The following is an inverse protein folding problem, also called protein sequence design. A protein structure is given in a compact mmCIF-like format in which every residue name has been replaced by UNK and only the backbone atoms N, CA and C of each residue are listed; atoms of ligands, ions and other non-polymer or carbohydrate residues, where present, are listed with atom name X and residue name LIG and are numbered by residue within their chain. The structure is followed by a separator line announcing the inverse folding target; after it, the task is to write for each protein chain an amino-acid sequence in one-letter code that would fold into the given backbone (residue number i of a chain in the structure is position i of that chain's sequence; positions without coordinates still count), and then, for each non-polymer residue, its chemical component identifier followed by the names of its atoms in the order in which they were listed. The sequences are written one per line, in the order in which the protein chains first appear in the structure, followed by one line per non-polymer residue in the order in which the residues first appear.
data_IF_643770987782
#
_entry.id   IF_643770987782
#
_cell.length_a   1.000
_cell.length_b   1.000
_cell.length_c   1.000
_cell.angle_alpha   90.00
_cell.angle_beta   90.00
_cell.angle_gamma   90.00
#
_symmetry.space_group_name_H-M   'P 1'
#
loop_
_entity.id
_entity.type
_entity.pdbx_description
1 polymer ?
#
# COMPACT_ATOMS: atom_id res chain seq x y z
N UNK A 1 7.98 22.89 4.00
CA UNK A 1 7.90 22.64 2.77
C UNK A 1 6.93 21.97 1.96
N UNK A 2 6.55 22.51 1.23
CA UNK A 2 5.46 22.63 0.08
C UNK A 2 6.06 21.44 -1.07
N UNK A 3 5.11 20.20 -0.49
CA UNK A 3 5.20 19.20 -1.90
C UNK A 3 5.50 19.76 -3.44
N UNK A 4 6.09 19.64 -4.34
CA UNK A 4 5.89 20.24 -5.98
C UNK A 4 4.85 19.62 -6.69
N UNK A 5 4.31 18.68 -6.22
CA UNK A 5 3.82 17.99 -7.30
C UNK A 5 1.88 18.53 -6.85
N UNK A 6 1.69 19.52 -6.20
CA UNK A 6 0.29 19.88 -5.72
C UNK A 6 -0.18 20.26 -6.62
N UNK A 7 0.20 20.61 -8.09
CA UNK A 7 -0.06 21.46 -9.35
C UNK A 7 -0.60 21.08 -10.31
N UNK A 8 -1.14 19.73 -10.47
CA UNK A 8 -1.18 18.62 -11.74
C UNK A 8 -2.60 18.45 -11.21
N UNK A 9 -3.34 18.24 -10.57
CA UNK A 9 -4.63 17.87 -10.57
C UNK A 9 -6.17 18.84 -9.96
N UNK A 10 -6.36 19.63 -11.40
CA UNK A 10 -7.18 20.33 -11.41
C UNK A 10 -8.33 20.12 -12.69
N UNK A 11 -9.25 18.85 -12.12
CA UNK A 11 -10.71 18.74 -13.29
C UNK A 11 -11.42 18.05 -11.84
N UNK A 12 -12.67 18.62 -11.87
CA UNK A 12 -13.69 18.07 -11.24
C UNK A 12 -15.07 17.28 -12.22
N UNK A 13 -14.96 15.96 -11.66
CA UNK A 13 -15.30 14.92 -12.27
C UNK A 13 -16.68 14.68 -11.05
N UNK A 14 -18.03 15.52 -11.30
CA UNK A 14 -18.93 14.78 -10.81
C UNK A 14 -19.62 13.55 -10.64
N UNK A 15 -19.14 12.90 -11.57
CA UNK A 15 -19.50 11.72 -11.77
C UNK A 15 -19.24 10.23 -11.02
N UNK A 16 -17.65 10.46 -10.93
CA UNK A 16 -17.38 9.94 -9.58
C UNK A 16 -17.82 8.85 -8.58
N UNK A 17 -18.65 10.20 -8.10
CA UNK A 17 -19.28 10.15 -6.30
C UNK A 17 -20.57 9.66 -6.24
N UNK A 18 -21.28 9.18 -7.69
CA UNK A 18 -22.51 8.33 -7.19
C UNK A 18 -22.32 7.17 -7.29
N UNK A 19 -20.84 6.44 -7.67
CA UNK A 19 -21.12 4.85 -7.97
C UNK A 19 -20.64 4.08 -6.63
N UNK A 20 -19.44 5.38 -5.77
CA UNK A 20 -19.03 4.93 -4.49
C UNK A 20 -19.93 4.81 -3.09
N UNK A 21 -21.33 5.73 -3.76
CA UNK A 21 -22.45 5.72 -2.52
C UNK A 21 -23.41 4.66 -2.56
N UNK A 22 -23.41 4.03 -3.82
CA UNK A 22 -24.69 2.91 -3.25
C UNK A 22 -23.32 1.31 -2.88
N UNK A 23 -22.32 1.54 -2.73
CA UNK A 23 -22.23 0.54 -2.11
C UNK A 23 -21.68 0.31 -0.53
N UNK A 24 -22.54 0.94 0.10
CA UNK A 24 -22.44 0.97 1.90
C UNK A 24 -23.90 1.32 1.90
N UNK A 25 -24.47 0.37 1.93
CA UNK A 25 -26.22 0.19 2.73
C UNK A 25 -25.98 -1.18 2.56
N UNK A 26 -25.52 -1.83 4.11
CA UNK A 26 -26.04 -2.43 4.84
C UNK A 26 -25.12 -3.53 4.93
N UNK A 27 -23.85 -3.62 5.20
CA UNK A 27 -22.63 -4.86 5.83
C UNK A 27 -23.02 -5.57 4.42
N UNK A 28 -23.30 -5.81 3.33
CA UNK A 28 -23.27 -6.96 2.64
C UNK A 28 -23.05 -6.89 0.98
N UNK A 29 -21.93 -7.32 0.23
CA UNK A 29 -21.58 -6.86 -0.64
C UNK A 29 -22.95 -7.71 -2.07
N UNK A 30 -23.16 -6.43 -2.50
CA UNK A 30 -24.13 -6.62 -3.25
C UNK A 30 -23.39 -7.28 -4.82
N UNK A 31 -23.58 -8.53 -5.12
CA UNK A 31 -23.20 -9.56 -5.95
C UNK A 31 -23.08 -8.55 -6.77
N UNK A 32 -24.70 -7.46 -7.64
CA UNK A 32 -25.36 -7.69 -8.52
C UNK A 32 -24.30 -6.25 -9.02
N UNK A 33 -23.95 -5.42 -7.94
CA UNK A 33 -23.37 -4.25 -8.51
C UNK A 33 -22.13 -4.48 -8.47
N UNK A 34 -21.43 -5.23 -8.39
CA UNK A 34 -19.98 -5.94 -8.46
C UNK A 34 -19.93 -6.23 -10.00
N UNK A 35 -21.22 -7.31 -10.53
CA UNK A 35 -21.39 -7.91 -11.74
C UNK A 35 -21.69 -6.63 -12.49
N UNK A 36 -22.50 -5.33 -12.29
CA UNK A 36 -22.69 -4.57 -13.39
C UNK A 36 -21.39 -3.79 -13.37
N UNK A 37 -20.31 -3.24 -12.28
CA UNK A 37 -19.30 -2.90 -12.42
C UNK A 37 -18.35 -3.41 -13.61
N UNK A 38 -18.12 -5.14 -13.02
CA UNK A 38 -17.44 -5.97 -13.99
C UNK A 38 -17.71 -5.52 -15.77
N UNK A 39 -18.86 -5.82 -15.73
CA UNK A 39 -19.60 -5.62 -17.28
C UNK A 39 -19.82 -4.41 -17.62
N UNK A 40 -19.28 -3.13 -16.98
CA UNK A 40 -18.92 -2.16 -17.89
C UNK A 40 -17.70 -1.64 -17.80
N UNK A 41 -16.74 -2.47 -17.05
CA UNK A 41 -14.97 -2.39 -17.20
C UNK A 41 -14.72 -3.51 -18.17
N UNK A 42 -15.41 -4.64 -19.21
CA UNK A 42 -15.49 -5.48 -19.81
C UNK A 42 -14.14 -6.54 -19.74
N UNK A 43 -14.18 -7.02 -18.15
CA UNK A 43 -13.48 -7.79 -17.23
C UNK A 43 -15.09 -9.01 -17.14
N UNK A 44 -15.69 -9.28 -18.33
CA UNK A 44 -15.88 -10.36 -18.44
C UNK A 44 -15.50 -11.78 -18.69
N UNK A 45 -15.62 -12.99 -18.17
CA UNK A 45 -14.79 -14.10 -18.53
C UNK A 45 -14.68 -14.77 -19.90
N UNK A 46 -14.51 -14.36 -20.54
CA UNK A 46 -14.46 -14.96 -21.94
C UNK A 46 -13.45 -16.30 -21.60
N UNK A 47 -13.77 -17.04 -21.45
CA UNK A 47 -13.63 -18.79 -21.93
C UNK A 47 -14.48 -19.21 -20.90
N UNK A 48 -15.23 -20.48 -21.55
CA UNK A 48 -16.22 -21.22 -21.17
C UNK A 48 -15.64 -22.47 -20.45
N UNK A 49 -14.19 -22.35 -19.39
CA UNK A 49 -13.71 -22.90 -18.90
C UNK A 49 -14.59 -23.35 -17.29
N UNK A 50 -15.51 -24.58 -17.04
CA UNK A 50 -16.02 -24.78 -15.91
C UNK A 50 -15.03 -24.66 -14.66
N UNK A 51 -14.80 -24.04 -13.32
CA UNK A 51 -14.32 -24.31 -12.62
C UNK A 51 -14.18 -25.47 -12.15
N UNK A 52 -13.18 -26.00 -12.26
CA UNK A 52 -13.27 -27.87 -11.49
C UNK A 52 -13.60 -27.39 -10.12
N UNK A 53 -14.53 -27.81 -9.05
CA UNK A 53 -14.66 -27.70 -7.76
C UNK A 53 -13.88 -28.45 -7.01
N UNK A 54 -13.03 -27.36 -6.70
CA UNK A 54 -12.01 -28.04 -5.91
C UNK A 54 -12.98 -28.38 -4.59
N UNK A 55 -12.63 -29.72 -4.09
CA UNK A 55 -13.21 -30.02 -2.65
C UNK A 55 -12.98 -28.57 -1.90
N UNK A 56 -14.22 -28.32 -1.17
CA UNK A 56 -14.17 -27.28 0.26
C UNK A 56 -13.11 -27.76 1.32
N UNK A 57 -12.24 -27.22 1.65
CA UNK A 57 -11.56 -27.61 2.41
C UNK A 57 -12.26 -27.81 4.10
N UNK A 58 -11.34 -29.07 5.06
CA UNK A 58 -12.17 -29.00 6.35
C UNK A 58 -11.97 -27.63 6.68
N UNK A 59 -12.80 -27.65 7.94
CA UNK A 59 -13.70 -27.09 8.89
C UNK A 59 -11.99 -26.40 9.08
N UNK A 60 -11.12 -26.98 9.32
CA UNK A 60 -9.69 -26.55 9.85
C UNK A 60 -9.16 -25.54 8.70
N UNK A 61 -9.16 -25.48 7.55
CA UNK A 61 -8.79 -25.47 6.49
C UNK A 61 -9.21 -23.83 6.20
N UNK A 62 -10.37 -23.46 6.62
CA UNK A 62 -10.85 -22.39 5.93
C UNK A 62 -10.49 -20.88 6.56
N UNK A 63 -10.09 -20.39 5.36
CA UNK A 63 -9.38 -19.03 5.37
C UNK A 63 -10.33 -18.26 5.60
N UNK A 64 -9.55 -17.73 7.37
CA UNK A 64 -10.40 -15.95 8.02
C UNK A 64 -9.57 -15.17 7.51
N UNK A 65 -10.23 -14.21 7.80
CA UNK A 65 -9.62 -12.59 8.05
C UNK A 65 -8.13 -13.11 8.57
N UNK A 66 -8.03 -13.12 9.53
CA UNK A 66 -6.78 -13.45 10.78
C UNK A 66 -5.63 -13.99 9.98
N UNK A 67 -5.64 -15.80 9.70
CA UNK A 67 -4.35 -16.06 8.87
C UNK A 67 -4.19 -15.88 7.43
N UNK A 68 -5.33 -15.08 6.30
CA UNK A 68 -5.03 -14.82 5.58
C UNK A 68 -4.23 -13.33 5.74
N UNK A 69 -3.89 -12.50 6.06
CA UNK A 69 -3.70 -11.49 6.49
C UNK A 69 -2.40 -11.73 7.35
N UNK A 70 -1.84 -12.87 7.88
CA UNK A 70 -0.78 -13.18 8.77
C UNK A 70 -1.04 -12.32 10.17
N UNK A 71 -2.33 -12.17 10.83
CA UNK A 71 -2.40 -10.53 12.05
C UNK A 71 -1.31 -11.03 12.53
N UNK A 72 -1.08 -12.20 13.49
CA UNK A 72 -0.48 -12.46 14.64
C UNK A 72 1.13 -12.18 14.17
N UNK A 73 1.63 -11.64 12.90
CA UNK A 73 2.88 -11.96 12.78
C UNK A 73 3.32 -10.21 12.60
N UNK A 74 2.06 -9.54 11.70
CA UNK A 74 1.95 -8.31 11.68
C UNK A 74 1.59 -7.61 12.57
N UNK A 75 0.96 -7.81 13.28
CA UNK A 75 0.44 -6.77 14.81
C UNK A 75 1.53 -7.42 16.30
N UNK A 76 2.61 -8.28 15.90
CA UNK A 76 3.48 -8.46 16.86
C UNK A 76 4.81 -8.29 16.41
N UNK A 77 5.07 -7.18 15.74
CA UNK A 77 6.41 -6.91 14.91
C UNK A 77 6.54 -5.92 15.01
N UNK A 78 6.04 -5.21 15.96
CA UNK A 78 6.01 -3.82 16.85
C UNK A 78 7.01 -3.91 17.97
N UNK A 79 7.92 -4.37 17.90
CA UNK A 79 9.08 -4.04 19.13
C UNK A 79 9.76 -3.01 19.81
N UNK A 80 9.63 -2.04 20.65
CA UNK A 80 10.04 -0.85 21.35
C UNK A 80 11.40 -1.25 21.43
N UNK A 81 12.15 -0.66 21.20
CA UNK A 81 13.03 -0.81 21.71
C UNK A 81 13.67 -0.11 23.24
N UNK A 82 12.83 1.30 23.41
CA UNK A 82 12.84 1.82 24.69
C UNK A 82 12.21 1.25 25.73
N UNK A 83 11.69 0.25 25.90
CA UNK A 83 10.97 -0.82 26.56
C UNK A 83 11.87 -1.97 26.80
N UNK A 84 12.86 -2.46 25.65
CA UNK A 84 13.85 -3.43 25.72
C UNK A 84 14.91 -2.99 26.40
N UNK A 85 15.42 -1.86 26.68
CA UNK A 85 16.55 -1.09 27.23
C UNK A 85 16.36 -1.29 28.74
N UNK A 86 15.33 -1.22 29.49
CA UNK A 86 14.87 -0.54 30.76
C UNK A 86 13.54 -1.14 31.06
N UNK A 87 13.49 -2.64 31.42
CA UNK A 87 12.53 -3.59 31.83
C UNK A 87 11.75 -3.06 32.95
N UNK A 88 12.00 -1.91 33.20
CA UNK A 88 11.10 -0.76 35.10
C UNK A 88 10.79 0.30 34.32
N UNK A 89 10.98 0.38 33.07
CA UNK A 89 11.14 2.07 32.08
C UNK A 89 9.56 1.53 31.14
N UNK A 90 8.34 2.34 31.35
CA UNK A 90 7.53 2.22 30.40
C UNK A 90 7.90 2.67 29.41
N UNK A 91 7.47 2.26 28.30
CA UNK A 91 7.87 2.69 26.50
C UNK A 91 7.45 3.68 26.62
N UNK A 92 8.50 4.59 25.49
CA UNK A 92 8.15 5.64 25.14
C UNK A 92 7.01 5.77 24.41
N UNK A 93 5.96 6.54 24.48
CA UNK A 93 4.54 6.44 23.63
C UNK A 93 4.71 6.68 22.65
N UNK A 94 5.21 7.57 21.64
CA UNK A 94 5.78 7.92 20.37
C UNK A 94 6.57 7.38 19.20
N UNK A 95 7.43 6.45 20.47
CA UNK A 95 7.85 5.42 19.69
C UNK A 95 7.07 4.27 18.34
N UNK A 96 6.04 3.86 19.39
CA UNK A 96 5.17 3.14 18.80
C UNK A 96 4.45 4.01 17.21
N UNK A 97 4.13 5.02 17.50
CA UNK A 97 3.84 5.87 16.10
C UNK A 97 4.77 5.90 14.92
N UNK A 98 6.11 6.44 15.68
CA UNK A 98 7.14 6.46 14.44
C UNK A 98 7.03 5.16 14.15
N UNK A 99 7.20 3.95 14.85
CA UNK A 99 7.23 2.80 14.04
C UNK A 99 6.28 1.80 12.75
N UNK A 100 5.11 2.31 13.26
CA UNK A 100 3.70 2.21 12.89
C UNK A 100 3.98 2.84 11.35
N UNK A 101 4.22 3.92 11.43
CA UNK A 101 4.90 5.28 10.20
C UNK A 101 5.56 4.30 9.21
N UNK A 102 6.34 3.94 9.33
CA UNK A 102 7.61 3.75 9.16
C UNK A 102 7.08 2.02 8.31
N UNK A 103 6.83 1.01 9.07
CA UNK A 103 6.21 -0.02 8.56
C UNK A 103 5.21 -0.12 7.73
N UNK A 104 4.16 1.34 7.37
CA UNK A 104 2.96 1.31 6.55
C UNK A 104 4.15 1.40 5.18
N UNK A 105 4.78 2.39 5.71
CA UNK A 105 5.56 2.71 4.30
C UNK A 105 6.35 2.09 3.78
N UNK A 106 7.27 1.11 4.17
CA UNK A 106 7.61 -0.46 3.92
C UNK A 106 6.59 -1.55 2.88
N UNK A 107 5.26 -1.45 3.68
CA UNK A 107 4.39 -2.08 3.19
C UNK A 107 4.12 -1.65 1.68
N UNK A 108 4.00 -0.17 1.61
CA UNK A 108 3.70 0.58 0.64
C UNK A 108 4.69 0.34 -0.64
N UNK A 109 5.82 0.81 -0.15
CA UNK A 109 7.19 0.61 -1.15
C UNK A 109 7.15 -1.05 -1.50
N UNK A 110 6.56 -1.98 -0.69
CA UNK A 110 6.44 -3.65 -1.67
C UNK A 110 5.32 -3.57 -2.32
N UNK A 111 4.30 -2.71 -2.28
CA UNK A 111 3.58 -2.55 -2.95
C UNK A 111 3.69 -1.99 -4.96
N UNK A 112 4.38 -1.15 -4.63
CA UNK A 112 4.81 -0.04 -5.08
C UNK A 112 5.73 -1.11 -6.32
N UNK A 113 6.76 -1.20 -5.72
CA UNK A 113 7.91 -2.37 -6.34
C UNK A 113 6.62 -3.77 -7.03
N UNK A 114 5.68 -4.24 -6.65
CA UNK A 114 4.95 -5.47 -7.00
C UNK A 114 4.37 -4.60 -8.64
N UNK A 115 3.67 -3.40 -8.42
CA UNK A 115 3.15 -2.82 -9.72
C UNK A 115 4.57 -2.20 -10.60
N UNK A 116 5.37 -1.59 -10.23
CA UNK A 116 6.44 -1.52 -11.24
C UNK A 116 6.88 -2.71 -11.94
N UNK A 117 7.45 -3.59 -10.97
CA UNK A 117 7.66 -4.67 -11.86
C UNK A 117 7.02 -5.32 -12.80
N UNK A 118 5.55 -5.43 -12.33
CA UNK A 118 4.40 -6.12 -13.65
C UNK A 118 4.69 -5.38 -14.91
N UNK A 119 4.73 -3.87 -14.39
CA UNK A 119 4.77 -2.84 -15.61
C UNK A 119 5.29 -3.48 -16.94
N UNK A 120 6.75 -3.68 -15.96
CA UNK A 120 8.52 -4.16 -17.30
C UNK A 120 8.26 -5.04 -17.55
N UNK A 121 7.54 -6.06 -17.23
CA UNK A 121 6.96 -7.61 -17.71
C UNK A 121 6.06 -7.16 -18.84
N UNK A 122 4.83 -6.08 -18.93
CA UNK A 122 4.28 -6.10 -19.84
C UNK A 122 4.88 -5.13 -21.05
N UNK A 123 6.21 -4.16 -20.61
CA UNK A 123 6.93 -3.39 -21.24
C UNK A 123 8.17 -4.17 -22.11
N UNK A 124 8.08 -4.98 -21.05
CA UNK A 124 9.27 -6.18 -22.14
C UNK A 124 8.78 -6.92 -23.06
N UNK A 125 7.59 -7.15 -23.76
CA UNK A 125 6.69 -8.33 -24.55
C UNK A 125 6.79 -7.11 -25.72
N UNK A 126 7.87 -7.56 -26.73
CA UNK A 126 7.26 -7.70 -28.45
C UNK A 126 6.39 -6.51 -28.40
N UNK A 127 4.56 -7.31 -28.28
CA UNK A 127 3.84 -6.77 -28.38
C UNK A 127 2.51 -5.93 -27.48
N UNK A 128 2.36 -4.70 -27.69
CA UNK A 128 1.39 -4.39 -26.19
C UNK A 128 0.42 -3.84 -26.89
N UNK A 129 -0.79 -4.77 -26.60
CA UNK A 129 -2.06 -4.50 -26.87
C UNK A 129 -3.03 -3.31 -26.23
N UNK A 130 -4.05 -2.97 -26.41
CA UNK A 130 -4.66 -2.09 -26.02
C UNK A 130 -5.37 -2.80 -24.25
N UNK A 131 -5.29 -4.22 -23.75
CA UNK A 131 -5.27 -4.46 -22.91
C UNK A 131 -4.09 -4.65 -22.16
N UNK A 132 -3.12 -4.47 -22.74
CA UNK A 132 -2.26 -4.10 -21.92
C UNK A 132 -1.38 -2.57 -21.87
N UNK A 133 -2.31 -2.13 -22.61
CA UNK A 133 -2.32 -0.35 -22.04
C UNK A 133 -2.85 -0.11 -20.99
N UNK A 134 -4.45 -0.81 -20.67
CA UNK A 134 -5.37 -0.36 -20.00
C UNK A 134 -4.70 -0.81 -19.19
N UNK A 135 -3.96 -2.31 -18.54
CA UNK A 135 -3.81 -2.59 -17.11
C UNK A 135 -2.44 -2.19 -16.92
N UNK A 136 -1.90 -1.07 -17.97
CA UNK A 136 -0.50 -0.52 -17.28
C UNK A 136 -0.78 0.90 -16.38
N UNK A 137 -2.05 1.29 -17.22
CA UNK A 137 -2.61 2.74 -16.40
C UNK A 137 -3.22 2.62 -15.23
N UNK A 138 -4.12 1.59 -15.48
CA UNK A 138 -4.48 1.20 -13.81
C UNK A 138 -3.40 0.86 -12.71
N UNK A 139 -2.02 0.19 -12.94
CA UNK A 139 -1.06 0.09 -12.01
C UNK A 139 -0.50 1.28 -11.74
N UNK A 140 -0.02 2.18 -12.97
CA UNK A 140 0.60 3.51 -12.34
C UNK A 140 -0.12 4.11 -11.83
N UNK A 141 -1.42 4.46 -12.28
CA UNK A 141 -2.81 5.34 -11.26
C UNK A 141 -2.49 4.82 -9.85
N UNK A 142 -2.35 3.17 -9.65
CA UNK A 142 -2.37 2.67 -8.17
C UNK A 142 -0.72 3.42 -7.69
N UNK A 143 0.03 3.33 -8.50
CA UNK A 143 1.20 3.96 -7.62
C UNK A 143 1.21 5.02 -7.72
N UNK A 144 0.32 6.26 -8.35
CA UNK A 144 0.43 7.41 -8.02
C UNK A 144 -0.60 7.75 -6.31
N UNK A 145 -1.79 6.83 -6.17
CA UNK A 145 -2.77 7.01 -5.42
C UNK A 145 -1.60 6.47 -4.04
N UNK A 146 -1.00 5.71 -3.99
CA UNK A 146 -0.21 5.04 -2.75
C UNK A 146 0.66 6.31 -2.58
N UNK A 147 1.62 7.06 -3.31
CA UNK A 147 2.48 8.51 -3.19
C UNK A 147 1.58 9.34 -2.94
N UNK A 148 0.74 9.47 -3.12
CA UNK A 148 -0.53 10.63 -2.35
C UNK A 148 -0.76 10.20 -1.08
N UNK A 149 -1.20 9.16 -0.57
CA UNK A 149 -1.25 8.10 0.81
C UNK A 149 -0.33 8.11 1.73
N UNK A 150 1.18 8.19 0.84
CA UNK A 150 2.27 7.74 1.89
C UNK A 150 2.27 9.56 2.00
N UNK A 151 2.46 10.66 1.10
CA UNK A 151 2.32 12.21 1.50
C UNK A 151 1.82 12.67 2.55
N UNK A 152 0.02 12.04 2.72
CA UNK A 152 -0.50 12.73 3.68
C UNK A 152 -0.56 11.46 4.58
N UNK A 153 0.05 10.85 4.93
CA UNK A 153 0.85 10.44 6.01
C UNK A 153 1.98 10.82 7.18
N UNK A 154 2.66 12.03 6.58
CA UNK A 154 3.29 12.75 6.78
C UNK A 154 2.69 13.33 8.31
N UNK A 155 1.52 13.98 7.88
CA UNK A 155 0.92 14.98 8.78
C UNK A 155 0.68 13.97 9.92
N UNK A 156 0.13 12.74 9.97
CA UNK A 156 0.26 12.12 11.43
C UNK A 156 2.14 12.28 12.17
N UNK A 157 2.74 12.41 11.07
CA UNK A 157 4.04 11.86 12.00
C UNK A 157 4.47 13.85 12.48
N UNK A 158 3.79 14.38 11.91
CA UNK A 158 3.89 15.78 12.47
C UNK A 158 3.18 16.07 14.01
N UNK A 159 2.35 15.20 14.09
CA UNK A 159 1.78 15.45 15.38
C UNK A 159 2.66 14.96 16.65
N UNK A 160 3.84 14.39 16.31
CA UNK A 160 5.08 14.60 17.49
C UNK A 160 5.58 15.49 17.49
N UNK A 161 5.90 16.08 18.36
CA UNK A 161 6.70 17.21 18.62
C UNK A 161 8.56 16.62 18.73
N UNK A 162 9.27 17.13 18.40
CA UNK A 162 11.12 17.42 18.36
C UNK A 162 11.31 17.02 19.57
N UNK A 163 10.92 17.25 21.12
CA UNK A 163 11.19 16.92 21.97
C UNK A 163 10.40 15.58 22.13
N UNK A 164 9.42 14.45 21.80
CA UNK A 164 8.92 13.28 21.99
C UNK A 164 9.92 12.33 21.14
N UNK A 165 9.97 13.19 20.05
CA UNK A 165 11.33 12.48 19.25
C UNK A 165 12.33 12.32 19.95
N UNK A 166 12.47 12.75 20.28
CA UNK A 166 14.15 13.19 21.08
C UNK A 166 14.07 11.82 22.27
N UNK A 167 13.18 11.95 22.99
CA UNK A 167 12.94 10.65 24.40
C UNK A 167 13.67 9.61 23.73
N UNK A 168 13.32 9.25 22.26
CA UNK A 168 13.33 7.52 22.25
C UNK A 168 14.55 7.64 21.06
N UNK A 169 15.19 9.07 20.11
CA UNK A 169 16.68 9.35 19.27
C UNK A 169 17.35 8.16 19.61
N UNK A 170 17.72 8.36 21.00
CA UNK A 170 18.89 7.55 21.26
C UNK A 170 18.82 6.06 20.89
N UNK A 171 17.95 5.15 21.20
CA UNK A 171 17.11 3.99 21.28
C UNK A 171 18.02 3.54 19.94
N UNK A 172 17.46 4.23 19.00
CA UNK A 172 16.95 3.89 17.36
C UNK A 172 18.33 3.80 17.01
N UNK A 173 19.89 4.83 17.54
CA UNK A 173 20.93 4.88 16.94
C UNK A 173 21.60 3.62 16.62
N UNK A 174 22.05 3.58 15.28
CA UNK A 174 22.67 4.50 13.96
C UNK A 174 21.34 4.11 13.09
N UNK A 175 19.95 3.71 13.27
CA UNK A 175 19.40 3.22 12.41
C UNK A 175 18.24 5.06 11.80
N UNK A 176 18.50 5.09 10.30
CA UNK A 176 18.01 6.04 9.78
C UNK A 176 17.02 5.34 8.25
N UNK A 177 16.37 6.19 8.30
CA UNK A 177 15.07 5.78 6.98
C UNK A 177 15.56 6.06 5.94
N UNK A 178 17.07 6.52 5.25
CA UNK A 178 17.85 6.47 4.52
C UNK A 178 18.58 5.25 4.36
N UNK A 179 18.56 4.03 4.91
CA UNK A 179 18.33 2.78 4.91
C UNK A 179 17.71 2.10 4.49
N UNK A 180 16.44 2.59 3.87
CA UNK A 180 15.37 1.81 3.36
C UNK A 180 15.79 1.50 2.15
N UNK A 181 16.02 -0.17 1.67
CA UNK A 181 16.18 -0.33 0.61
C UNK A 181 15.20 -0.74 -0.48
N UNK A 182 14.34 -0.78 0.67
CA UNK A 182 12.68 -0.70 -0.74
C UNK A 182 12.74 0.31 -1.35
N UNK A 183 12.91 1.73 -0.39
CA UNK A 183 12.56 2.68 -1.69
C UNK A 183 14.28 2.88 -2.07
N UNK A 184 15.29 2.68 -1.97
CA UNK A 184 16.47 2.58 -3.17
C UNK A 184 16.11 2.01 -4.52
N UNK A 185 15.15 0.55 -4.37
CA UNK A 185 14.94 -0.03 -4.96
C UNK A 185 13.60 0.56 -6.28
N UNK A 186 12.92 1.06 -5.91
CA UNK A 186 12.07 2.04 -6.40
C UNK A 186 12.52 3.11 -7.22
N UNK A 187 13.49 3.97 -6.03
CA UNK A 187 14.32 5.17 -7.22
C UNK A 187 14.92 4.45 -8.55
N UNK A 188 15.91 3.38 -8.20
CA UNK A 188 16.49 2.50 -9.06
C UNK A 188 15.80 2.26 -10.35
N UNK A 189 14.74 1.47 -9.99
CA UNK A 189 13.47 1.14 -10.96
C UNK A 189 12.93 1.63 -12.03
N UNK A 190 12.31 3.49 -11.82
CA UNK A 190 12.33 4.46 -12.29
C UNK A 190 13.26 5.17 -12.62
N UNK A 191 14.55 4.55 -12.61
CA UNK A 191 15.51 5.30 -13.36
C UNK A 191 16.45 6.78 -12.72
N UNK A 192 16.12 6.52 -11.99
CA UNK A 192 16.28 7.89 -11.14
C UNK A 192 17.97 7.54 -10.91
N UNK A 193 19.01 8.32 -11.56
CA UNK A 193 20.44 8.08 -11.35
C UNK A 193 21.02 8.80 -10.02
N UNK A 194 21.87 8.84 -9.77
CA UNK A 194 22.87 9.57 -8.83
C UNK A 194 22.89 11.11 -8.79
N UNK A 195 23.26 11.24 -10.28
CA UNK A 195 22.79 12.73 -10.50
C UNK A 195 21.73 13.79 -10.48
N UNK A 196 20.60 12.57 -10.00
CA UNK A 196 19.44 13.30 -9.61
C UNK A 196 19.14 13.76 -8.27
N UNK A 197 19.94 13.17 -7.45
CA UNK A 197 20.24 13.17 -5.68
C UNK A 197 20.85 14.04 -5.30
#
# INVERSE_FOLDING_TARGET
MACPYARIIGHDDETTSTATAKLTLNGAVNNDALAEILSLTGYGPTSSVKPELKRLPSSDELVNYSNYLQLNKLLDSQLLLSAKHDQNKKPVHDEHLFMIIHQSFELWFKQIIWEIDSLRDIFGCKFIDETHMFVSINRLQRCVHIWHLLCDQISILETMTPLDFMEFRSYLSPASGFQSLQFRLIENKLGLTDKSR
#
